data_IF_306072433458
#
_entry.id   IF_306072433458
#
_cell.length_a   1.000
_cell.length_b   1.000
_cell.length_c   1.000
_cell.angle_alpha   90.00
_cell.angle_beta   90.00
_cell.angle_gamma   90.00
#
_symmetry.space_group_name_H-M   'P 1'
#
loop_
_entity.id
_entity.type
_entity.pdbx_description
1 polymer ?
#
# COMPACT_ATOMS: atom_id res chain seq x y z
N UNK A 1 13.49 7.33 7.02
CA UNK A 1 13.36 6.17 6.37
C UNK A 1 13.22 6.28 4.38
N UNK A 2 12.90 5.45 4.13
CA UNK A 2 12.53 5.28 2.52
C UNK A 2 11.53 3.98 2.48
N UNK A 3 10.07 4.93 1.83
CA UNK A 3 9.37 3.76 1.87
C UNK A 3 8.35 4.49 0.50
N UNK A 4 8.29 3.16 -0.11
CA UNK A 4 7.58 2.60 -1.27
C UNK A 4 6.10 1.87 -1.07
N UNK A 5 4.93 2.62 -1.41
CA UNK A 5 4.44 2.65 -1.45
C UNK A 5 3.15 1.58 -2.60
N UNK A 6 2.44 0.88 -2.99
CA UNK A 6 2.20 0.06 -4.20
C UNK A 6 0.44 -0.47 -3.47
N UNK A 7 -0.06 -0.67 -4.57
CA UNK A 7 -1.28 -1.43 -4.35
C UNK A 7 -1.64 -1.90 -5.87
N UNK A 8 -2.25 -3.67 -5.50
CA UNK A 8 -2.78 -4.63 -6.43
C UNK A 8 -4.40 -4.00 -6.72
N UNK A 9 -4.99 -3.44 -5.51
CA UNK A 9 -6.31 -3.35 -5.40
C UNK A 9 -6.78 -1.22 -5.50
N UNK A 10 -6.48 -0.92 -6.57
CA UNK A 10 -6.63 0.77 -6.61
C UNK A 10 -8.02 0.89 -5.96
N UNK A 11 -9.09 0.32 -6.42
CA UNK A 11 -10.30 0.80 -6.36
C UNK A 11 -10.77 0.84 -4.93
N UNK A 12 -10.00 -0.02 -3.96
CA UNK A 12 -10.33 -0.25 -2.48
C UNK A 12 -9.41 0.37 -2.02
N UNK A 13 -7.95 0.34 -2.01
CA UNK A 13 -7.09 0.38 -0.82
C UNK A 13 -6.08 1.84 -1.28
N UNK A 14 -6.32 2.67 -2.83
CA UNK A 14 -5.96 3.36 -3.24
C UNK A 14 -5.49 5.05 -2.10
N UNK A 15 -6.75 5.35 -1.57
CA UNK A 15 -6.24 6.36 -0.92
C UNK A 15 -6.58 5.99 1.01
N UNK A 16 -6.15 4.72 1.06
CA UNK A 16 -5.89 3.82 2.55
C UNK A 16 -3.99 4.43 2.16
N UNK A 17 -3.57 3.82 1.37
CA UNK A 17 -1.99 4.34 0.72
C UNK A 17 -1.62 5.25 0.61
N UNK A 18 -2.47 6.17 0.24
CA UNK A 18 -2.02 7.00 -0.26
C UNK A 18 -2.21 8.19 1.38
N UNK A 19 -3.14 7.93 1.95
CA UNK A 19 -3.27 8.70 3.83
C UNK A 19 -1.95 8.60 4.14
N UNK A 20 -1.27 7.15 4.11
CA UNK A 20 -1.02 6.50 5.31
C UNK A 20 0.84 7.60 4.33
N UNK A 21 0.88 7.22 3.39
CA UNK A 21 2.04 7.84 2.56
C UNK A 21 2.24 9.17 3.19
N UNK A 22 1.14 9.82 2.85
CA UNK A 22 1.07 11.53 3.38
C UNK A 22 1.22 11.90 4.75
N UNK A 23 0.91 10.68 5.54
CA UNK A 23 1.26 10.76 6.62
C UNK A 23 2.79 10.57 7.39
N UNK A 24 3.55 9.80 6.75
CA UNK A 24 4.74 8.97 6.85
C UNK A 24 5.56 10.22 6.49
N UNK A 25 5.27 10.85 4.86
CA UNK A 25 5.99 11.45 4.41
C UNK A 25 5.83 13.10 5.62
N UNK A 26 5.02 13.66 6.16
CA UNK A 26 4.61 14.37 7.37
C UNK A 26 5.40 14.22 8.58
N UNK A 27 6.09 12.90 9.11
CA UNK A 27 6.67 11.95 9.93
C UNK A 27 7.98 12.38 9.50
N UNK A 28 8.41 12.89 8.46
CA UNK A 28 10.07 12.85 7.65
C UNK A 28 10.85 11.62 6.72
N UNK A 29 9.57 10.44 6.51
CA UNK A 29 10.08 9.83 5.72
C UNK A 29 10.10 10.44 4.05
N UNK A 30 10.95 9.74 3.42
CA UNK A 30 11.21 10.13 1.44
C UNK A 30 10.35 8.82 0.84
N UNK A 31 9.13 9.06 0.60
CA UNK A 31 8.59 8.67 -0.01
C UNK A 31 9.08 8.31 -1.45
N UNK A 32 9.50 7.05 -1.98
CA UNK A 32 10.15 6.55 -2.88
C UNK A 32 9.09 6.88 -4.37
N UNK A 33 9.65 7.70 -5.18
CA UNK A 33 9.36 7.84 -7.00
C UNK A 33 9.95 6.44 -7.39
N UNK A 34 9.24 6.15 -8.00
CA UNK A 34 9.42 4.65 -9.11
C UNK A 34 10.03 5.24 -10.39
N UNK A 35 11.23 4.34 -10.82
CA UNK A 35 11.46 4.58 -12.30
C UNK A 35 10.13 4.62 -13.25
N UNK A 36 10.54 6.00 -14.63
CA UNK A 36 9.29 5.60 -14.91
C UNK A 36 9.47 4.47 -16.88
N UNK A 37 8.79 4.34 -17.03
CA UNK A 37 8.42 3.87 -18.41
C UNK A 37 8.23 1.79 -18.14
N UNK A 38 7.61 2.04 -16.65
CA UNK A 38 8.51 0.45 -16.58
C UNK A 38 6.65 -0.30 -16.66
N UNK A 39 6.86 -1.49 -17.28
CA UNK A 39 5.91 -3.17 -18.03
C UNK A 39 5.94 -4.11 -16.87
N UNK A 40 4.85 -4.29 -16.93
CA UNK A 40 4.41 -5.48 -15.90
C UNK A 40 2.86 -5.93 -16.62
N UNK A 41 2.86 -7.24 -16.60
CA UNK A 41 1.71 -7.81 -17.48
C UNK A 41 0.96 -7.30 -17.95
N UNK A 42 1.66 -7.06 -19.40
CA UNK A 42 1.03 -6.27 -20.61
C UNK A 42 0.11 -4.98 -20.15
N UNK A 43 0.68 -4.59 -18.72
CA UNK A 43 0.78 -3.23 -18.49
C UNK A 43 1.50 -1.65 -18.41
N UNK A 44 1.25 -0.48 -17.62
CA UNK A 44 2.38 0.29 -17.42
C UNK A 44 2.16 0.29 -15.83
N UNK A 45 3.33 0.25 -15.40
CA UNK A 45 3.45 0.31 -13.94
C UNK A 45 3.54 1.97 -13.68
N UNK A 46 2.25 2.49 -13.55
CA UNK A 46 2.35 3.72 -12.73
C UNK A 46 2.29 4.29 -11.77
N UNK A 47 2.40 5.64 -10.95
CA UNK A 47 2.33 5.96 -9.68
C UNK A 47 1.61 6.97 -9.52
N UNK A 48 0.50 6.78 -8.90
CA UNK A 48 -0.55 8.71 -8.56
C UNK A 48 -0.66 8.68 -7.05
N UNK A 49 -0.45 9.70 -6.45
CA UNK A 49 -0.89 10.12 -5.37
C UNK A 49 0.24 9.27 -4.48
N UNK A 50 1.17 9.53 -5.33
CA UNK A 50 2.83 8.33 -4.27
C UNK A 50 2.19 7.04 -4.28
N UNK A 51 1.35 6.47 -5.04
CA UNK A 51 1.11 4.65 -4.87
C UNK A 51 0.76 4.18 -6.14
N UNK A 52 2.32 3.36 -6.25
CA UNK A 52 2.28 2.86 -7.40
C UNK A 52 1.73 1.39 -7.77
N UNK A 53 0.70 1.19 -8.53
CA UNK A 53 -0.13 0.57 -9.22
C UNK A 53 0.03 0.15 -10.54
N UNK A 54 -0.94 -0.58 -11.18
CA UNK A 54 -0.93 -1.49 -12.49
C UNK A 54 -1.87 -0.84 -13.06
N UNK A 55 -1.65 0.13 -14.74
CA UNK A 55 -2.60 0.63 -15.74
C UNK A 55 -2.53 0.02 -16.85
N UNK A 56 -3.70 -0.25 -17.40
CA UNK A 56 -3.98 -0.65 -18.85
C UNK A 56 -5.36 0.03 -19.33
N UNK A 57 -4.97 0.69 -20.37
CA UNK A 57 -6.23 0.92 -21.26
C UNK A 57 -6.76 1.97 -20.65
N UNK A 58 -6.15 3.16 -20.29
CA UNK A 58 -6.46 4.03 -19.39
C UNK A 58 -7.20 3.98 -18.00
N UNK A 59 -7.40 2.80 -17.70
CA UNK A 59 -7.91 2.37 -16.45
C UNK A 59 -6.88 1.46 -15.64
N UNK A 60 -7.59 1.93 -14.42
CA UNK A 60 -6.65 1.49 -12.86
C UNK A 60 -6.77 0.00 -12.94
N UNK A 61 -5.88 -1.04 -12.72
CA UNK A 61 -5.95 -2.72 -12.80
C UNK A 61 -5.78 -3.05 -11.72
N UNK A 62 -7.15 -3.89 -11.12
CA UNK A 62 -6.42 -5.30 -9.93
C UNK A 62 -5.84 -5.75 -10.66
N UNK A 63 -5.04 -6.41 -9.58
CA UNK A 63 -3.84 -7.51 -9.95
C UNK A 63 -3.34 -7.99 -8.64
N UNK A 64 -2.78 -8.98 -8.16
CA UNK A 64 -2.34 -10.02 -7.27
C UNK A 64 -0.93 -10.53 -7.87
N UNK A 65 -0.53 -10.16 -9.30
CA UNK A 65 0.53 -10.44 -9.69
C UNK A 65 1.87 -9.71 -8.92
N UNK A 66 2.86 -10.18 -8.67
CA UNK A 66 4.00 -9.85 -8.22
C UNK A 66 4.95 -9.40 -9.25
N UNK A 67 4.67 -9.21 -10.81
CA UNK A 67 5.50 -8.76 -11.68
C UNK A 67 5.48 -7.32 -11.69
N UNK A 68 4.77 -6.37 -11.26
CA UNK A 68 5.01 -4.86 -11.25
C UNK A 68 5.86 -4.81 -9.88
N UNK A 69 6.10 -5.07 -8.78
CA UNK A 69 6.95 -4.54 -7.65
C UNK A 69 8.23 -4.80 -8.35
N UNK A 70 8.53 -6.75 -9.06
CA UNK A 70 9.41 -6.89 -9.36
C UNK A 70 10.39 -5.81 -10.78
N UNK A 71 9.11 -5.32 -11.00
CA UNK A 71 9.74 -4.07 -12.36
C UNK A 71 10.07 -2.82 -11.49
N UNK A 72 9.90 -2.82 -10.36
CA UNK A 72 10.25 -1.57 -9.64
C UNK A 72 11.10 -1.51 -9.21
N UNK A 73 11.51 -2.75 -8.66
CA UNK A 73 12.70 -3.19 -7.54
C UNK A 73 14.08 -3.46 -8.39
N UNK A 74 13.74 -4.42 -9.80
CA UNK A 74 14.74 -4.31 -10.69
C UNK A 74 15.68 -3.10 -11.36
N UNK A 75 14.59 -2.53 -11.77
CA UNK A 75 14.79 -1.53 -12.96
C UNK A 75 15.47 -0.29 -11.83
N UNK A 76 15.30 -0.17 -10.35
CA UNK A 76 16.01 0.84 -9.06
C UNK A 76 17.31 0.30 -9.33
N UNK A 77 17.12 -1.11 -9.05
CA UNK A 77 18.74 -1.62 -9.01
C UNK A 77 19.68 -2.00 -10.05
N UNK A 78 19.11 -1.83 -11.32
CA UNK A 78 19.46 -1.95 -12.43
C UNK A 78 19.88 -0.46 -13.06
N UNK A 79 19.60 1.05 -12.51
CA UNK A 79 19.82 2.67 -12.72
C UNK A 79 20.64 2.71 -11.40
N UNK A 80 21.19 1.98 -10.66
CA UNK A 80 21.78 2.29 -8.92
C UNK A 80 21.14 3.26 -8.20
N UNK A 81 19.74 2.70 -8.10
CA UNK A 81 19.03 4.12 -7.21
C UNK A 81 19.02 3.29 -6.15
N UNK A 82 19.36 3.61 -4.86
CA UNK A 82 18.98 3.03 -3.70
C UNK A 82 17.47 2.38 -3.04
N UNK A 83 17.43 1.16 -2.83
CA UNK A 83 16.08 0.57 -3.03
C UNK A 83 15.18 1.27 -1.71
N UNK A 84 13.74 0.83 -1.45
CA UNK A 84 13.58 1.11 -0.62
C UNK A 84 13.86 0.55 0.91
N UNK A 85 13.71 1.11 2.24
CA UNK A 85 14.00 0.63 3.49
C UNK A 85 12.60 -0.43 3.76
N UNK A 86 11.39 0.23 3.25
CA UNK A 86 10.30 -0.51 3.75
C UNK A 86 9.24 -0.68 2.51
N UNK A 87 8.99 -1.09 2.35
CA UNK A 87 7.58 -1.51 1.55
C UNK A 87 5.99 -1.40 2.65
N UNK A 88 5.53 -0.70 1.80
CA UNK A 88 3.79 -0.85 2.42
C UNK A 88 2.77 -0.83 1.10
N UNK A 89 2.31 -2.58 1.23
CA UNK A 89 1.81 -3.02 -0.19
C UNK A 89 0.33 -4.04 0.12
N UNK A 90 0.14 -4.36 -0.86
CA UNK A 90 -1.57 -5.63 -0.48
C UNK A 90 -1.06 -6.56 -1.66
N UNK A 91 -1.39 -7.60 -1.72
CA UNK A 91 -0.93 -8.78 -3.19
C UNK A 91 0.05 -9.49 -2.71
N UNK A 92 0.38 -9.50 -4.57
CA UNK A 92 1.75 -9.72 -4.38
C UNK A 92 2.53 -8.83 -4.56
N UNK A 93 2.24 -7.86 -4.49
CA UNK A 93 3.27 -6.34 -4.33
C UNK A 93 4.23 -6.55 -3.17
N UNK A 94 3.33 -6.49 -2.21
CA UNK A 94 4.18 -6.95 -0.56
C UNK A 94 5.00 -8.20 -0.81
N UNK A 95 4.11 -9.38 -1.01
CA UNK A 95 5.07 -10.82 -1.47
C UNK A 95 5.99 -10.38 -2.09
N UNK A 96 6.40 -9.96 -3.57
CA UNK A 96 7.73 -9.61 -4.03
C UNK A 96 8.49 -8.86 -3.25
N UNK A 97 8.23 -7.88 -2.29
CA UNK A 97 9.06 -7.49 -1.65
C UNK A 97 9.65 -7.71 -0.33
N UNK A 98 8.90 -8.50 0.25
CA UNK A 98 9.11 -9.46 1.52
C UNK A 98 10.20 -10.58 0.80
N UNK A 99 9.85 -11.18 -0.27
CA UNK A 99 10.49 -12.27 -1.08
C UNK A 99 11.97 -11.85 -1.36
N UNK A 100 11.83 -10.47 -1.82
CA UNK A 100 13.34 -9.84 -1.75
C UNK A 100 14.04 -9.60 -0.58
N UNK A 101 13.60 -9.77 0.19
CA UNK A 101 14.46 -9.64 1.88
C UNK A 101 14.59 -7.91 1.85
N UNK A 102 13.39 -7.22 1.60
CA UNK A 102 13.02 -6.21 1.69
C UNK A 102 12.06 -5.91 3.61
N UNK A 103 11.95 -5.50 4.29
CA UNK A 103 10.95 -5.03 4.94
C UNK A 103 9.46 -4.19 4.68
N UNK A 104 8.70 -5.54 4.77
CA UNK A 104 7.32 -5.32 4.17
C UNK A 104 5.93 -5.11 5.01
N UNK A 105 5.47 -3.90 4.68
CA UNK A 105 3.70 -4.45 5.47
C UNK A 105 3.19 -4.61 4.29
N UNK A 106 2.30 -5.68 4.52
CA UNK A 106 0.81 -6.01 3.23
C UNK A 106 -0.35 -6.08 4.41
N UNK A 107 -1.71 -5.26 3.39
CA UNK A 107 -3.24 -5.07 3.89
C UNK A 107 -3.22 -6.51 2.88
N UNK A 108 -3.87 -7.20 3.44
CA UNK A 108 -4.65 -8.70 3.30
C UNK A 108 -6.14 -8.68 3.30
N UNK A 109 -6.99 -9.09 2.49
CA UNK A 109 -8.18 -9.76 2.85
C UNK A 109 -7.96 -11.11 2.89
N UNK A 110 -9.11 -12.21 4.05
CA UNK A 110 -8.70 -13.12 4.21
C UNK A 110 -8.95 -13.78 2.90
N UNK A 111 -9.00 -13.95 1.98
CA UNK A 111 -8.73 -14.43 0.51
C UNK A 111 -7.59 -14.41 -0.17
N UNK A 112 -6.63 -13.65 0.78
CA UNK A 112 -5.26 -13.82 0.73
C UNK A 112 -4.22 -13.94 1.52
N UNK A 113 -4.11 -15.94 1.79
CA UNK A 113 -3.44 -16.10 2.71
C UNK A 113 -2.34 -16.10 2.69
N UNK A 114 -1.73 -15.51 1.04
CA UNK A 114 -0.11 -15.45 1.58
C UNK A 114 0.73 -14.26 2.13
N UNK A 115 0.11 -13.51 2.18
CA UNK A 115 0.70 -12.37 3.50
C UNK A 115 0.81 -13.27 4.78
N UNK A 116 -0.04 -13.51 5.28
CA UNK A 116 -0.39 -14.29 6.60
C UNK A 116 0.31 -15.23 6.29
N UNK A 117 0.63 -16.08 5.96
CA UNK A 117 1.53 -17.21 5.85
C UNK A 117 3.09 -16.44 5.62
N UNK A 118 3.29 -15.34 4.60
CA UNK A 118 4.66 -14.67 4.79
C UNK A 118 4.81 -13.97 6.36
N UNK A 119 3.97 -13.52 6.57
CA UNK A 119 4.38 -12.53 8.03
C UNK A 119 4.61 -14.13 9.30
N UNK A 120 3.71 -15.03 9.26
CA UNK A 120 4.30 -16.20 9.97
C UNK A 120 5.66 -17.36 10.06
N UNK A 121 6.13 -16.90 8.68
CA UNK A 121 7.21 -17.18 8.36
C UNK A 121 8.31 -16.43 8.31
N UNK A 122 8.21 -15.26 8.78
CA UNK A 122 9.01 -13.79 9.01
C UNK A 122 9.34 -13.27 7.17
N UNK A 123 8.96 -13.68 6.56
CA UNK A 123 8.81 -12.82 5.23
C UNK A 123 8.45 -11.38 5.22
N UNK A 124 7.54 -11.78 6.06
CA UNK A 124 6.82 -10.33 5.66
C UNK A 124 7.12 -9.52 7.61
N UNK A 125 6.88 -8.38 7.53
CA UNK A 125 6.89 -7.87 9.01
C UNK A 125 5.77 -7.82 9.90
N UNK A 126 4.44 -7.51 9.09
CA UNK A 126 2.86 -7.30 9.44
C UNK A 126 2.07 -7.27 8.57
N UNK A 127 1.54 -8.45 8.38
CA UNK A 127 0.01 -8.32 8.07
C UNK A 127 -1.32 -7.72 9.02
N UNK A 128 -1.72 -6.47 7.98
CA UNK A 128 -2.97 -5.97 8.22
C UNK A 128 -4.09 -6.34 7.64
N UNK A 129 -4.68 -6.96 8.59
CA UNK A 129 -6.48 -7.90 7.95
C UNK A 129 -7.33 -6.82 7.95
N UNK A 130 -7.64 -6.70 6.46
CA UNK A 130 -9.17 -5.89 6.23
C UNK A 130 -9.84 -6.45 5.23
N UNK A 131 -10.88 -6.30 4.89
CA UNK A 131 -11.73 -6.49 3.98
C UNK A 131 -11.07 -5.48 2.71
N UNK A 132 -10.77 -5.90 1.53
CA UNK A 132 -10.18 -4.55 0.68
C UNK A 132 -11.04 -4.26 -0.32
N UNK A 133 -12.29 -5.02 -0.16
CA UNK A 133 -13.25 -4.99 -1.35
C UNK A 133 -14.45 -4.62 -1.13
N UNK A 134 -14.96 -3.48 0.41
CA UNK A 134 -15.89 -3.05 0.54
C UNK A 134 -16.75 -2.34 -0.30
N UNK A 135 -17.86 -2.34 -0.55
CA UNK A 135 -18.82 -1.30 -1.85
C UNK A 135 -18.35 -0.01 -1.90
N UNK A 136 -18.38 1.07 -0.43
CA UNK A 136 -17.73 2.16 -0.88
C UNK A 136 -16.93 2.02 -0.02
N UNK A 137 -15.97 2.92 -0.67
CA UNK A 137 -14.42 3.21 -0.59
C UNK A 137 -14.10 3.86 0.56
N UNK A 138 -15.23 4.90 0.61
CA UNK A 138 -14.95 6.13 2.15
C UNK A 138 -15.34 5.30 3.60
N UNK A 139 -15.71 3.77 3.35
CA UNK A 139 -15.40 3.14 4.20
C UNK A 139 -14.11 2.86 5.09
N UNK A 140 -13.28 3.00 4.50
CA UNK A 140 -12.20 2.76 4.93
C UNK A 140 -11.78 4.02 5.78
N UNK A 141 -12.13 5.15 6.05
CA UNK A 141 -11.72 6.17 6.42
C UNK A 141 -11.54 6.16 7.88
N UNK A 142 -12.57 5.92 8.95
CA UNK A 142 -12.21 5.37 10.22
C UNK A 142 -11.04 4.68 10.39
N UNK A 143 -10.82 3.90 9.91
CA UNK A 143 -10.27 3.01 9.83
C UNK A 143 -8.85 3.38 9.88
N UNK A 144 -8.65 4.20 8.46
CA UNK A 144 -7.44 4.76 8.03
C UNK A 144 -6.96 5.59 9.54
N UNK A 145 -7.98 6.52 9.95
CA UNK A 145 -7.45 7.51 10.98
C UNK A 145 -6.99 6.63 11.76
N UNK A 146 -8.03 5.38 12.82
CA UNK A 146 -7.93 4.75 13.70
C UNK A 146 -6.56 3.78 13.94
N UNK A 147 -5.92 3.63 12.65
CA UNK A 147 -4.20 3.48 12.34
C UNK A 147 -3.41 4.39 12.44
N UNK A 148 -3.75 5.62 11.96
CA UNK A 148 -2.77 6.81 11.68
C UNK A 148 -2.48 7.08 13.39
N UNK A 149 -3.94 7.64 14.37
CA UNK A 149 -4.40 7.88 15.39
C UNK A 149 -2.98 6.43 16.45
N UNK A 150 -3.26 5.83 16.26
CA UNK A 150 -2.47 4.59 17.05
C UNK A 150 -1.36 4.60 16.57
N UNK A 151 -0.87 4.84 15.86
CA UNK A 151 0.81 4.89 15.16
C UNK A 151 1.47 6.25 15.73
N UNK A 152 0.27 7.72 16.26
CA UNK A 152 1.03 8.98 16.71
C UNK A 152 1.15 9.49 15.30
N UNK A 153 0.82 9.31 14.22
CA UNK A 153 0.85 9.84 12.68
C UNK A 153 -0.71 10.89 12.56
N UNK A 154 -1.57 10.82 13.22
CA UNK A 154 -2.43 11.63 12.97
C UNK A 154 -2.45 13.33 13.23
N UNK A 155 -3.02 14.42 12.77
CA UNK A 155 -2.54 15.64 13.19
C UNK A 155 -3.26 15.64 14.45
N UNK A 156 -3.13 17.07 15.52
CA UNK A 156 -3.88 17.55 16.92
C UNK A 156 -5.40 17.92 16.14
N UNK A 157 -5.22 18.46 15.02
CA UNK A 157 -6.36 18.86 14.46
C UNK A 157 -7.35 18.01 13.55
N UNK A 158 -7.08 16.40 13.46
CA UNK A 158 -7.56 15.55 12.33
C UNK A 158 -8.29 14.29 13.16
N UNK A 159 -8.37 14.39 14.69
CA UNK A 159 -8.78 13.89 16.09
C UNK A 159 -10.52 13.69 15.64
N UNK A 160 -10.86 12.44 15.64
CA UNK A 160 -12.52 12.12 15.42
C UNK A 160 -13.09 13.08 15.90
N UNK A 161 -13.65 14.08 15.36
CA UNK A 161 -15.29 14.41 15.79
C UNK A 161 -16.03 13.33 16.26
N UNK A 162 -16.94 13.09 17.26
CA UNK A 162 -17.30 11.69 17.84
C UNK A 162 -18.87 12.10 17.17
N UNK A 163 -19.24 11.41 15.81
CA UNK A 163 -20.65 11.51 15.45
C UNK A 163 -21.20 10.89 16.34
N UNK A 164 -22.30 11.28 17.21
CA UNK A 164 -23.26 10.59 18.03
C UNK A 164 -23.72 10.42 16.95
N UNK A 165 -24.27 9.09 17.05
CA UNK A 165 -24.72 7.50 16.47
C UNK A 165 -26.39 8.52 16.55
N UNK A 166 -26.65 8.57 15.25
CA UNK A 166 -27.78 8.74 15.19
C UNK A 166 -28.73 7.48 15.88
N UNK A 167 -30.27 7.56 16.63
CA UNK A 167 -31.17 7.09 16.82
C UNK A 167 -31.59 6.07 15.62
N UNK A 168 -31.15 4.74 15.71
CA UNK A 168 -32.08 4.19 14.35
C UNK A 168 -34.13 4.23 14.91
N UNK A 169 -34.24 4.81 13.35
CA UNK A 169 -35.98 5.03 13.81
C UNK A 169 -36.81 3.57 13.10
#
# INVERSE_FOLDING_TARGET
ERVLFATGHPGGLLDVHRRTADALRRAGCEIVRIPSGLIADEGLVVQFADVAMLERGATLWHTHSPAPMAAILDAMAHRGRPLPGLVVADHGWAGCAGQRGLDAIGYADCNDPALFLGESEGTLQVTVPLDDHVTDPRSYEPMTEYLLHAAGLLEDGDAPVREEAEPAA
#
